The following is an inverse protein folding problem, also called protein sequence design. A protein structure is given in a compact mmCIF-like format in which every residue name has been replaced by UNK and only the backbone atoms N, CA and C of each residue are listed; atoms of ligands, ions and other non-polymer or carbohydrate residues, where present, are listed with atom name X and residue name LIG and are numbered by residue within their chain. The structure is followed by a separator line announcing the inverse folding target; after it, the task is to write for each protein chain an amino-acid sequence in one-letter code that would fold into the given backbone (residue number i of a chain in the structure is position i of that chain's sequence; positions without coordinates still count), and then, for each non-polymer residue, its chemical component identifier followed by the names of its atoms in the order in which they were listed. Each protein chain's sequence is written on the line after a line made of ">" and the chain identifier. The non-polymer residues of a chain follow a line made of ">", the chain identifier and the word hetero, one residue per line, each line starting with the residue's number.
data_IF_376782560453
#
_entry.id   IF_376782560453
#
_cell.length_a   1.000
_cell.length_b   1.000
_cell.length_c   1.000
_cell.angle_alpha   90.00
_cell.angle_beta   90.00
_cell.angle_gamma   90.00
#
_symmetry.space_group_name_H-M   'P 1'
#
loop_
_entity.id
_entity.type
_entity.pdbx_description
1 polymer ?
#
# COMPACT_ATOMS: atom_id res chain seq x y z
N UNK A 1 -16.34 21.75 0.51
CA UNK A 1 -16.21 20.40 -0.02
C UNK A 1 -16.88 19.43 0.98
N UNK A 2 -18.45 19.06 0.34
CA UNK A 2 -18.99 18.50 1.57
C UNK A 2 -18.32 16.59 1.04
N UNK A 3 -17.88 16.60 2.35
CA UNK A 3 -17.43 14.64 2.19
C UNK A 3 -18.19 13.32 1.95
N UNK A 4 -19.24 13.71 1.65
CA UNK A 4 -21.22 12.95 1.43
C UNK A 4 -21.16 12.22 2.85
N UNK A 5 -20.90 12.91 4.00
CA UNK A 5 -21.08 12.70 5.59
C UNK A 5 -22.49 13.49 5.77
N UNK A 6 -23.45 12.48 5.95
CA UNK A 6 -23.73 11.25 6.17
C UNK A 6 -24.24 10.70 5.37
N UNK A 7 -23.96 10.47 3.95
CA UNK A 7 -24.49 9.72 3.12
C UNK A 7 -24.02 8.37 3.44
N UNK A 8 -24.91 7.31 2.36
CA UNK A 8 -24.92 5.97 2.53
C UNK A 8 -22.74 5.84 1.81
N UNK A 9 -22.27 4.86 2.66
CA UNK A 9 -20.83 4.66 2.02
C UNK A 9 -20.85 3.90 0.62
N UNK A 10 -19.96 4.60 0.10
CA UNK A 10 -19.53 3.37 -1.20
C UNK A 10 -17.60 3.43 -0.47
N UNK A 11 -17.55 2.74 -1.31
CA UNK A 11 -15.49 2.53 -1.43
C UNK A 11 -15.05 4.15 -1.91
N UNK A 12 -15.50 4.64 -2.95
CA UNK A 12 -15.08 5.90 -4.00
C UNK A 12 -15.41 6.62 -2.49
N UNK A 13 -16.81 7.10 -2.10
CA UNK A 13 -16.53 8.03 -1.06
C UNK A 13 -16.13 7.96 0.13
N UNK A 14 -15.81 6.81 1.02
CA UNK A 14 -15.32 6.89 2.05
C UNK A 14 -13.57 6.70 1.68
N UNK A 15 -12.91 6.68 0.69
CA UNK A 15 -11.66 7.16 0.26
C UNK A 15 -11.77 8.65 0.14
N UNK A 16 -12.58 9.07 -0.28
CA UNK A 16 -12.74 10.77 -0.77
C UNK A 16 -12.57 11.78 0.67
N UNK A 17 -13.62 10.89 1.41
CA UNK A 17 -13.64 11.14 2.72
C UNK A 17 -12.61 11.23 3.39
N UNK A 18 -11.58 9.95 3.26
CA UNK A 18 -10.34 10.20 4.12
C UNK A 18 -9.40 11.10 3.61
N UNK A 19 -9.59 11.01 2.49
CA UNK A 19 -8.98 12.18 1.98
C UNK A 19 -8.72 13.63 2.40
N UNK A 20 -9.92 14.31 2.21
CA UNK A 20 -10.46 15.90 3.34
C UNK A 20 -9.70 15.50 4.92
N UNK A 21 -10.08 14.54 5.19
CA UNK A 21 -10.28 14.01 6.93
C UNK A 21 -8.76 14.41 7.26
N UNK A 22 -7.89 13.37 6.35
CA UNK A 22 -6.18 13.37 7.32
C UNK A 22 -5.68 14.44 6.91
N UNK A 23 -5.78 15.52 6.24
CA UNK A 23 -4.87 16.67 6.78
C UNK A 23 -5.46 17.93 7.54
N UNK A 24 -6.99 17.69 7.56
CA UNK A 24 -7.83 18.47 8.67
C UNK A 24 -7.48 17.96 9.83
N UNK A 25 -7.50 16.54 10.07
CA UNK A 25 -7.43 16.16 11.40
C UNK A 25 -5.44 16.39 11.99
N UNK A 26 -4.82 16.60 11.18
CA UNK A 26 -3.74 16.25 11.24
C UNK A 26 -3.32 18.18 12.22
N UNK A 27 -3.33 18.70 11.21
CA UNK A 27 -3.86 20.43 11.34
C UNK A 27 -4.13 20.42 12.89
N UNK A 28 -5.41 20.32 13.01
CA UNK A 28 -5.94 20.53 14.19
C UNK A 28 -5.76 19.50 15.55
N UNK A 29 -5.22 18.40 15.71
CA UNK A 29 -4.80 17.84 16.52
C UNK A 29 -3.90 18.63 17.38
N UNK A 30 -2.71 18.94 16.68
CA UNK A 30 -1.43 19.66 16.98
C UNK A 30 -0.96 18.70 17.95
N UNK A 31 -1.17 17.62 18.28
CA UNK A 31 -0.58 16.10 19.16
C UNK A 31 0.65 16.18 19.14
N UNK A 32 1.47 16.08 20.52
CA UNK A 32 2.48 15.23 20.07
C UNK A 32 3.13 14.05 19.44
N UNK A 33 3.85 13.68 19.05
CA UNK A 33 4.33 12.19 18.75
C UNK A 33 3.95 10.95 19.76
N UNK A 34 4.41 11.85 20.96
CA UNK A 34 4.24 10.95 22.33
C UNK A 34 2.93 10.90 22.51
N UNK A 35 2.26 11.29 22.47
CA UNK A 35 0.40 11.42 23.22
C UNK A 35 -0.40 10.71 21.71
N UNK A 36 0.49 10.98 19.99
CA UNK A 36 -0.19 10.18 19.22
C UNK A 36 0.02 8.88 19.17
N UNK A 37 1.26 8.29 19.88
CA UNK A 37 1.53 6.74 20.07
C UNK A 37 0.35 6.08 21.27
N UNK A 38 -0.41 6.60 21.93
CA UNK A 38 -0.72 5.91 23.03
C UNK A 38 -2.48 5.82 22.43
N UNK A 39 -2.86 4.75 22.69
CA UNK A 39 -4.09 3.92 22.08
C UNK A 39 -5.05 4.39 22.74
N UNK A 40 -5.07 4.95 23.87
CA UNK A 40 -5.74 5.84 24.63
C UNK A 40 -6.62 6.95 23.60
N UNK A 41 -5.65 7.70 23.22
CA UNK A 41 -6.05 8.83 22.63
C UNK A 41 -7.11 9.10 21.72
N UNK A 42 -6.70 7.71 21.13
CA UNK A 42 -7.34 7.16 19.34
C UNK A 42 -8.93 6.34 19.79
N UNK A 43 -8.54 5.68 20.89
CA UNK A 43 -9.93 5.11 21.58
C UNK A 43 -10.70 6.58 22.11
N UNK A 44 -10.27 7.49 22.50
CA UNK A 44 -11.22 8.24 23.17
C UNK A 44 -12.24 8.96 22.17
N UNK A 45 -11.29 9.69 21.07
CA UNK A 45 -11.53 9.96 19.96
C UNK A 45 -12.81 9.14 18.97
N UNK A 46 -12.51 8.26 18.91
CA UNK A 46 -13.62 6.74 18.03
C UNK A 46 -14.45 6.55 18.95
N UNK A 47 -14.44 6.75 20.21
CA UNK A 47 -15.72 5.88 21.46
C UNK A 47 -16.08 6.84 21.71
N UNK A 48 -15.43 8.13 22.09
CA UNK A 48 -16.39 9.50 23.07
C UNK A 48 -16.88 10.61 22.06
N UNK A 49 -15.56 11.15 21.61
CA UNK A 49 -15.45 12.38 20.78
C UNK A 49 -16.34 12.38 19.24
N UNK A 50 -16.31 11.60 18.73
CA UNK A 50 -16.21 11.23 17.15
C UNK A 50 -17.19 10.07 16.55
N UNK A 51 -17.46 8.99 17.88
CA UNK A 51 -18.40 7.82 17.72
C UNK A 51 -19.25 7.26 15.95
N UNK A 52 -19.96 8.39 16.22
CA UNK A 52 -20.61 8.56 14.98
C UNK A 52 -20.26 8.74 13.24
N UNK A 53 -18.99 9.35 13.35
CA UNK A 53 -18.18 9.47 12.15
C UNK A 53 -17.14 8.09 12.44
N UNK A 54 -16.61 7.29 13.35
CA UNK A 54 -16.08 6.18 13.85
C UNK A 54 -16.86 5.46 12.77
N UNK A 55 -17.80 5.04 13.37
CA UNK A 55 -18.77 3.87 13.26
C UNK A 55 -19.43 4.03 12.00
N UNK A 56 -19.87 5.21 11.19
CA UNK A 56 -20.45 5.53 9.86
C UNK A 56 -19.16 4.95 9.19
N UNK A 57 -17.95 5.62 9.24
CA UNK A 57 -16.92 5.51 8.32
C UNK A 57 -16.27 3.96 8.32
N UNK A 58 -16.38 3.10 9.45
CA UNK A 58 -16.07 1.71 9.37
C UNK A 58 -17.04 1.32 10.71
N UNK A 59 -18.39 0.56 9.61
CA UNK A 59 -19.24 -0.06 10.59
C UNK A 59 -18.81 -1.27 10.98
N UNK A 60 -19.43 -1.85 12.63
CA UNK A 60 -19.15 -2.70 13.28
C UNK A 60 -20.30 -3.78 12.89
N UNK A 61 -20.94 -3.95 11.87
CA UNK A 61 -22.17 -4.60 11.71
C UNK A 61 -22.29 -6.09 12.27
N UNK A 62 -20.99 -6.80 12.16
CA UNK A 62 -20.69 -8.18 12.83
C UNK A 62 -20.47 -7.97 14.84
N UNK A 63 -20.44 -6.71 15.20
CA UNK A 63 -20.49 -6.26 16.34
C UNK A 63 -19.15 -7.19 17.35
N UNK A 64 -18.18 -7.27 16.70
CA UNK A 64 -16.88 -7.82 16.50
C UNK A 64 -16.00 -7.04 17.86
N UNK A 65 -16.04 -7.30 19.15
CA UNK A 65 -15.03 -7.28 20.28
C UNK A 65 -13.45 -7.00 19.47
N UNK A 66 -13.20 -5.56 20.35
CA UNK A 66 -11.95 -5.54 19.91
C UNK A 66 -11.31 -5.13 18.49
N UNK A 67 -12.83 -4.59 17.21
CA UNK A 67 -12.80 -4.07 16.28
C UNK A 67 -11.70 -2.93 15.90
N UNK A 68 -10.28 -2.93 15.08
CA UNK A 68 -9.23 -2.39 15.37
C UNK A 68 -9.27 -1.21 14.58
N UNK A 69 -10.55 -1.34 13.96
CA UNK A 69 -11.12 0.10 13.34
C UNK A 69 -11.35 1.38 13.91
N UNK A 70 -11.98 0.92 15.02
CA UNK A 70 -12.85 1.76 16.26
C UNK A 70 -11.68 1.61 17.37
N UNK A 71 -11.01 0.38 17.80
CA UNK A 71 -10.51 0.66 18.75
C UNK A 71 -8.93 1.63 18.77
N UNK A 72 -8.43 2.23 19.59
CA UNK A 72 -6.88 2.83 19.12
C UNK A 72 -6.08 1.89 19.32
N UNK A 73 -6.08 0.98 18.36
CA UNK A 73 -4.60 0.38 17.20
C UNK A 73 -4.49 0.80 16.13
N UNK A 74 -2.95 0.62 15.71
CA UNK A 74 -2.90 1.06 14.49
C UNK A 74 -3.85 1.85 13.71
N UNK A 75 -4.47 0.35 13.04
CA UNK A 75 -5.37 0.45 12.22
C UNK A 75 -7.20 1.67 12.61
N UNK A 76 -6.80 1.91 13.64
CA UNK A 76 -7.82 3.08 13.93
C UNK A 76 -8.05 3.80 12.88
N UNK A 77 -9.67 4.75 12.78
CA UNK A 77 -10.36 5.18 11.49
C UNK A 77 -9.29 6.56 11.62
N UNK A 78 -9.09 6.74 12.91
CA UNK A 78 -8.40 8.65 13.14
C UNK A 78 -6.81 8.71 12.95
N UNK A 79 -6.30 7.20 14.33
CA UNK A 79 -5.14 7.16 14.04
C UNK A 79 -4.11 6.71 12.52
N UNK A 80 -4.73 5.77 11.93
CA UNK A 80 -3.92 5.55 10.63
C UNK A 80 -3.95 6.93 9.60
N UNK A 81 -4.80 7.80 9.38
CA UNK A 81 -5.37 9.10 8.91
C UNK A 81 -3.90 10.24 9.66
N UNK A 82 -3.98 10.26 10.82
CA UNK A 82 -3.21 11.20 11.23
C UNK A 82 -1.51 10.86 11.23
N UNK A 83 -0.96 9.51 11.45
CA UNK A 83 -0.34 8.93 11.26
C UNK A 83 0.13 8.96 10.07
N UNK A 84 -0.82 8.70 8.92
CA UNK A 84 0.11 9.21 7.51
C UNK A 84 0.40 10.28 7.12
N UNK A 85 0.18 11.14 7.58
CA UNK A 85 -0.13 12.47 7.61
C UNK A 85 1.37 13.18 8.05
N UNK A 86 1.36 12.84 9.77
CA UNK A 86 2.66 12.76 10.06
C UNK A 86 4.00 12.08 9.60
N UNK A 87 3.71 10.77 8.78
CA UNK A 87 5.50 10.30 8.54
C UNK A 87 5.58 10.48 7.00
N UNK A 88 4.40 10.87 6.26
CA UNK A 88 4.58 11.32 4.96
C UNK A 88 4.55 12.81 4.21
N UNK A 89 3.97 13.02 5.27
CA UNK A 89 3.13 14.49 4.31
C UNK A 89 1.68 14.80 4.37
N UNK A 90 1.29 15.41 3.79
CA UNK A 90 -0.16 15.66 3.35
C UNK A 90 0.21 15.53 1.99
N UNK A 91 0.99 15.74 0.89
CA UNK A 91 1.22 15.65 -0.48
C UNK A 91 1.60 14.04 -0.62
N UNK A 92 2.31 13.35 -0.32
CA UNK A 92 3.01 11.97 -0.45
C UNK A 92 1.85 11.05 0.39
N UNK A 93 1.51 11.36 1.05
CA UNK A 93 0.28 10.51 2.10
C UNK A 93 -1.47 10.58 0.96
N UNK A 94 -1.31 11.72 0.56
CA UNK A 94 -2.63 11.83 -0.33
C UNK A 94 -2.78 10.80 -1.82
N UNK A 95 -1.90 10.68 -2.33
CA UNK A 95 -1.40 9.71 -3.40
C UNK A 95 -1.47 8.43 -3.03
N UNK A 96 -1.04 7.88 -1.88
CA UNK A 96 -0.97 6.43 -1.45
C UNK A 96 -2.61 5.73 -1.74
N UNK A 97 -3.09 4.98 -2.08
CA UNK A 97 -3.68 4.09 -1.47
C UNK A 97 -3.89 3.39 -0.25
N UNK A 98 -4.49 3.01 0.76
CA UNK A 98 -4.82 2.33 1.95
C UNK A 98 -3.58 1.10 2.27
N UNK A 99 -3.59 -0.02 1.41
CA UNK A 99 -3.09 -0.79 1.41
C UNK A 99 -1.43 -0.45 1.16
N UNK A 100 -0.96 0.62 0.60
CA UNK A 100 0.36 0.90 0.08
C UNK A 100 0.94 1.67 1.48
N UNK A 101 -0.19 2.65 1.68
CA UNK A 101 0.58 3.45 3.01
C UNK A 101 0.51 2.19 3.99
N UNK A 102 -0.43 0.99 4.36
CA UNK A 102 0.13 0.15 5.28
C UNK A 102 1.15 -0.77 5.04
N UNK A 103 1.53 -0.89 3.69
CA UNK A 103 2.93 -1.67 3.55
C UNK A 103 3.65 -1.04 4.03
N UNK A 104 4.16 0.22 3.37
CA UNK A 104 5.01 1.03 4.40
C UNK A 104 5.19 1.41 5.57
N UNK A 105 4.01 1.86 6.55
CA UNK A 105 4.01 2.46 7.77
C UNK A 105 3.74 1.36 9.15
N UNK A 106 3.07 0.16 8.31
CA UNK A 106 3.18 -0.91 9.68
C UNK A 106 4.16 -1.81 9.59
N UNK A 107 5.54 -1.60 9.03
CA UNK A 107 6.86 -1.99 8.80
C UNK A 107 7.95 -1.43 9.96
N UNK A 108 8.11 -1.69 10.81
CA UNK A 108 8.80 -1.11 11.58
C UNK A 108 10.35 -0.82 10.66
N UNK A 109 10.82 -1.55 10.08
CA UNK A 109 12.25 -1.12 9.35
C UNK A 109 12.24 -0.41 8.18
N UNK A 110 10.69 0.18 7.72
CA UNK A 110 10.72 0.84 6.51
C UNK A 110 9.76 2.15 7.03
N UNK A 111 8.86 2.06 7.76
CA UNK A 111 8.29 3.16 8.48
C UNK A 111 8.67 3.90 9.79
N UNK A 112 9.66 3.13 10.20
CA UNK A 112 9.92 4.12 11.41
C UNK A 112 10.68 5.31 11.54
N UNK A 113 11.42 5.65 10.27
CA UNK A 113 12.12 6.86 9.94
C UNK A 113 11.42 7.35 8.82
N UNK A 114 10.77 8.68 9.13
CA UNK A 114 9.81 9.62 7.98
C UNK A 114 10.67 9.49 6.48
N UNK A 115 12.04 10.11 6.98
CA UNK A 115 12.89 10.14 5.34
C UNK A 115 12.98 8.58 4.86
N UNK A 116 13.12 7.64 5.17
CA UNK A 116 12.98 6.56 4.91
C UNK A 116 11.67 6.10 4.04
N UNK A 117 10.31 6.36 4.67
CA UNK A 117 9.32 6.09 4.40
C UNK A 117 8.81 6.79 3.04
N UNK A 118 9.26 7.98 3.39
CA UNK A 118 8.97 8.82 2.01
C UNK A 118 9.66 8.67 1.06
N UNK A 119 11.02 8.45 1.10
CA UNK A 119 11.57 7.86 -0.15
C UNK A 119 11.12 7.10 -1.09
N UNK A 120 10.74 5.68 -0.06
CA UNK A 120 9.91 4.80 -0.70
C UNK A 120 8.75 5.17 -1.21
N UNK A 121 7.65 6.03 -0.56
CA UNK A 121 6.77 6.67 -1.26
C UNK A 121 7.11 7.24 -2.40
N UNK A 122 7.67 8.03 -2.36
CA UNK A 122 7.87 8.76 -3.66
C UNK A 122 8.05 8.08 -4.78
N UNK A 123 9.56 7.03 -4.78
CA UNK A 123 10.27 6.27 -5.65
C UNK A 123 8.61 5.12 -6.18
N UNK A 124 8.03 4.90 -5.04
CA UNK A 124 6.94 4.23 -6.05
C UNK A 124 5.97 5.02 -6.38
N UNK A 125 5.36 6.11 -6.39
CA UNK A 125 4.51 6.68 -7.10
C UNK A 125 5.30 7.23 -8.29
N UNK A 126 6.87 7.78 -8.18
CA UNK A 126 7.31 8.01 -9.64
C UNK A 126 7.35 6.51 -10.86
N UNK A 127 7.72 5.28 -10.33
CA UNK A 127 8.16 4.52 -11.33
C UNK A 127 7.35 3.11 -11.43
N UNK A 128 5.77 3.23 -10.77
CA UNK A 128 5.18 1.91 -10.49
C UNK A 128 3.79 2.40 -11.52
N UNK A 129 3.39 3.78 -11.90
CA UNK A 129 2.21 3.97 -12.44
C UNK A 129 2.54 4.03 -14.11
N UNK A 130 3.52 3.60 -14.46
CA UNK A 130 3.62 2.94 -16.33
C UNK A 130 3.98 1.51 -16.04
N UNK A 131 3.83 0.24 -15.04
CA UNK A 131 4.47 -0.84 -15.28
C UNK A 131 3.69 -1.42 -16.05
N UNK A 132 2.19 -1.40 -16.30
CA UNK A 132 1.36 -2.17 -17.01
C UNK A 132 0.85 -3.21 -15.76
N UNK A 133 1.61 -3.36 -14.60
CA UNK A 133 0.89 -4.18 -13.41
C UNK A 133 0.32 -3.19 -12.26
N UNK A 134 -0.34 -3.99 -11.25
CA UNK A 134 -1.07 -3.69 -10.33
C UNK A 134 0.35 -2.82 -9.21
N UNK A 135 0.21 -1.19 -9.17
CA UNK A 135 0.99 -0.53 -8.44
C UNK A 135 1.32 -1.60 -6.41
N UNK A 136 0.65 -1.68 -6.38
CA UNK A 136 0.30 -2.18 -5.05
C UNK A 136 1.08 -3.63 -4.95
N UNK A 137 1.28 -4.65 -5.82
CA UNK A 137 2.21 -5.54 -5.95
C UNK A 137 3.41 -5.19 -5.63
N UNK A 138 3.65 -4.27 -6.90
CA UNK A 138 4.95 -3.82 -7.34
C UNK A 138 5.64 -3.32 -5.65
N UNK A 139 5.03 -2.61 -4.70
CA UNK A 139 5.11 -1.87 -3.72
C UNK A 139 5.69 -3.15 -2.77
N UNK A 140 4.63 -4.12 -2.81
CA UNK A 140 4.56 -5.02 -2.01
C UNK A 140 6.10 -6.14 -2.05
N UNK A 141 6.54 -6.18 -3.43
CA UNK A 141 7.50 -6.62 -3.89
C UNK A 141 8.76 -5.71 -3.21
N UNK A 142 8.84 -4.66 -3.37
CA UNK A 142 9.92 -3.64 -2.95
C UNK A 142 9.81 -3.42 -1.70
N UNK A 143 9.14 -3.48 -0.91
CA UNK A 143 9.31 -3.60 0.30
C UNK A 143 9.62 -4.35 0.95
N UNK A 144 9.25 -5.70 0.51
CA UNK A 144 9.95 -6.98 1.11
C UNK A 144 11.48 -6.86 0.63
N UNK A 145 12.18 -6.67 -0.62
CA UNK A 145 13.65 -6.53 -1.10
C UNK A 145 14.03 -6.20 0.18
N UNK A 146 13.50 -4.10 0.19
CA UNK A 146 13.87 -3.41 0.82
C UNK A 146 13.96 -3.56 2.60
N UNK A 147 13.15 -4.79 3.24
CA UNK A 147 13.23 -5.16 4.24
C UNK A 147 14.13 -6.04 4.26
N UNK A 148 14.44 -7.19 3.34
CA UNK A 148 15.79 -8.15 3.26
C UNK A 148 17.21 -7.48 3.80
N UNK A 149 17.24 -6.19 2.68
CA UNK A 149 18.03 -5.73 2.80
C UNK A 149 18.92 -4.99 4.13
N UNK A 150 17.56 -4.24 4.62
CA UNK A 150 17.61 -3.12 6.38
C UNK A 150 18.28 -4.38 7.44
N UNK A 151 18.26 -6.06 7.00
CA UNK A 151 18.86 -6.75 7.83
C UNK A 151 20.75 -6.52 8.19
N UNK A 152 20.98 -6.41 6.69
CA UNK A 152 22.83 -6.17 7.12
C UNK A 152 22.82 -4.81 6.36
N UNK A 153 21.84 -3.76 6.13
CA UNK A 153 22.59 -1.81 5.77
C UNK A 153 21.08 -1.28 6.50
N UNK A 154 22.03 -0.53 7.36
CA UNK A 154 21.37 0.66 7.82
C UNK A 154 20.67 1.71 6.43
N UNK A 155 19.26 1.73 6.63
CA UNK A 155 19.00 2.14 5.27
C UNK A 155 18.54 3.89 5.71
N UNK A 156 18.82 4.20 7.15
CA UNK A 156 18.66 5.48 7.65
C UNK A 156 20.18 6.19 7.46
N UNK A 157 21.13 5.49 7.18
CA UNK A 157 22.59 6.07 6.99
C UNK A 157 22.82 6.63 5.55
N UNK A 158 21.90 5.77 4.77
CA UNK A 158 22.30 5.83 3.31
C UNK A 158 21.70 7.76 3.28
N UNK A 159 22.28 8.45 2.18
CA UNK A 159 22.21 10.06 1.98
C UNK A 159 20.84 9.80 1.38
N UNK A 160 20.13 11.05 0.72
CA UNK A 160 19.17 10.87 0.18
C UNK A 160 18.82 10.13 -1.76
N UNK A 161 20.23 10.68 -2.19
CA UNK A 161 20.64 9.91 -3.40
C UNK A 161 20.54 8.45 -3.47
N UNK A 162 21.38 7.84 -2.57
CA UNK A 162 21.78 6.63 -2.00
C UNK A 162 20.18 5.94 -2.10
N UNK A 163 19.29 6.54 -1.71
CA UNK A 163 18.16 5.73 -0.80
C UNK A 163 17.37 6.24 -2.30
N UNK A 164 17.12 7.12 -2.93
CA UNK A 164 16.24 7.16 -4.20
C UNK A 164 16.64 6.20 -5.30
N UNK A 165 18.20 5.91 -5.39
CA UNK A 165 18.53 4.86 -6.18
C UNK A 165 18.02 3.37 -5.66
N UNK A 166 17.99 3.59 -4.59
CA UNK A 166 18.23 1.67 -3.95
C UNK A 166 16.32 1.23 -4.03
N UNK A 167 15.53 2.47 -4.18
CA UNK A 167 13.98 2.35 -3.92
C UNK A 167 14.23 2.01 -5.51
N UNK A 168 14.40 2.89 -6.34
CA UNK A 168 13.97 3.01 -7.82
C UNK A 168 14.32 1.65 -8.34
N UNK A 169 15.62 0.86 -8.35
CA UNK A 169 16.09 -0.18 -8.40
C UNK A 169 15.00 -1.37 -8.08
N UNK A 170 14.98 -1.22 -6.96
CA UNK A 170 14.25 -2.08 -5.93
C UNK A 170 12.77 -2.19 -6.87
N UNK A 171 11.88 -1.51 -7.40
CA UNK A 171 10.79 -0.86 -8.49
C UNK A 171 11.27 -1.42 -9.35
N UNK A 172 12.09 -1.13 -9.65
CA UNK A 172 12.05 -1.66 -11.78
C UNK A 172 12.17 -3.14 -11.81
N UNK A 173 13.30 -3.63 -10.71
CA UNK A 173 13.31 -5.42 -11.05
C UNK A 173 11.89 -5.96 -9.94
N UNK A 174 11.21 -5.49 -9.38
CA UNK A 174 9.92 -5.45 -9.15
C UNK A 174 8.87 -5.82 -10.16
N UNK A 175 9.15 -4.92 -11.05
CA UNK A 175 8.20 -4.18 -12.33
C UNK A 175 8.25 -5.70 -13.30
N UNK A 176 10.30 -5.62 -13.41
CA UNK A 176 10.36 -6.29 -14.65
C UNK A 176 9.99 -7.77 -14.07
N UNK A 177 10.18 -8.57 -12.74
CA UNK A 177 9.32 -9.27 -12.28
C UNK A 177 8.11 -9.87 -12.41
N UNK A 178 7.29 -8.59 -12.78
CA UNK A 178 5.26 -9.03 -12.60
C UNK A 178 5.35 -8.87 -14.10
N UNK A 179 6.27 -8.29 -14.95
CA UNK A 179 5.94 -8.60 -16.63
C UNK A 179 5.56 -9.91 -17.02
N UNK A 180 4.62 -9.58 -17.46
CA UNK A 180 4.38 -11.13 -18.48
C UNK A 180 5.22 -11.36 -19.45
N UNK A 181 5.75 -12.63 -19.27
CA UNK A 181 7.18 -13.84 -20.08
C UNK A 181 5.79 -13.50 -21.33
N UNK A 182 6.71 -13.11 -22.38
CA UNK A 182 5.80 -12.48 -23.69
C UNK A 182 6.56 -14.17 -24.23
N UNK A 183 5.88 -15.83 -24.09
CA UNK A 183 6.33 -16.82 -24.95
C UNK A 183 6.00 -16.33 -26.00
N UNK A 184 6.71 -16.18 -26.84
CA UNK A 184 6.83 -15.97 -28.32
C UNK A 184 6.83 -17.68 -28.69
N UNK A 185 6.27 -18.20 -28.76
CA UNK A 185 5.57 -19.72 -29.45
C UNK A 185 6.43 -19.67 -30.64
N UNK A 186 7.28 -20.09 -30.83
CA UNK A 186 8.06 -20.15 -32.43
C UNK A 186 7.78 -22.06 -32.46
N UNK A 187 7.03 -22.15 -32.07
CA UNK A 187 6.55 -23.58 -32.59
C UNK A 187 6.90 -24.33 -33.77
N UNK A 188 7.25 -23.84 -34.91
CA UNK A 188 7.66 -24.32 -35.88
C UNK A 188 8.46 -25.58 -36.21
N UNK A 189 7.47 -26.98 -35.74
CA UNK A 189 8.20 -28.51 -35.89
C UNK A 189 7.21 -28.80 -37.20
N UNK A 190 8.35 -28.75 -38.19
CA UNK A 190 8.03 -29.43 -39.57
C UNK A 190 8.20 -30.69 -38.89
N UNK A 191 6.70 -31.28 -39.79
CA UNK A 191 6.23 -32.83 -39.71
C UNK A 191 6.42 -33.44 -41.13
N UNK A 192 7.69 -34.55 -41.39
CA UNK A 192 7.95 -35.05 -42.18
C UNK A 192 6.80 -35.75 -42.55
N UNK A 193 6.09 -35.38 -44.10
CA UNK A 193 5.38 -36.19 -44.89
C UNK A 193 5.45 -37.66 -45.11
N UNK A 194 5.02 -38.59 -44.32
CA UNK A 194 5.09 -39.99 -45.33
C UNK A 194 4.20 -40.11 -46.22
N UNK A 195 5.01 -40.45 -47.17
CA UNK A 195 4.05 -41.04 -48.55
C UNK A 195 3.78 -42.81 -48.25
N UNK A 196 3.10 -43.10 -48.86
CA UNK A 196 1.74 -44.13 -49.46
C UNK A 196 3.02 -45.28 -49.89
N UNK A 197 2.04 -46.59 -49.62
CA UNK A 197 2.64 -47.54 -50.68
C UNK A 197 1.85 -49.21 -49.70
N UNK A 198 0.25 -49.82 -49.78
CA UNK A 198 -0.07 -50.61 -50.40
C UNK A 198 0.27 -52.01 -49.40
N UNK A 199 -1.04 -52.80 -48.92
CA UNK A 199 -1.55 -54.00 -49.50
C UNK A 199 -1.73 -55.13 -48.85
N UNK A 200 -2.77 -56.14 -48.64
CA UNK A 200 -2.84 -57.38 -48.52
C UNK A 200 -3.43 -57.53 -47.22
N UNK A 201 -4.96 -57.60 -47.30
CA UNK A 201 -5.79 -58.40 -47.62
C UNK A 201 -5.73 -60.10 -46.85
N UNK A 202 -6.69 -60.57 -46.20
CA UNK A 202 -7.50 -61.71 -45.53
C UNK A 202 -6.34 -63.41 -45.72
N UNK A 203 -6.48 -63.92 -44.43
CA UNK A 203 -7.05 -64.73 -44.72
C UNK A 203 -8.45 -65.00 -43.30
#
# INVERSE_FOLDING_TARGET
>A
MEANWPAPLSKTNGTAFDRLLAPALYRQMAIVPADAASEEVWSFLSLVLLPDVALWRWPNLLRRPGYERIIGRPRNVFRRLWTRVHSLGEDLGAQLYEDEAVAILERPTLGAHPRVARAIAHGHLTTAGEAGAARTDILRITARRLRRLAVVVSLESLDDTQLAQLVERYTKEAIDQLRPVTITSTNSHRVPAQAEARSGASP
#
